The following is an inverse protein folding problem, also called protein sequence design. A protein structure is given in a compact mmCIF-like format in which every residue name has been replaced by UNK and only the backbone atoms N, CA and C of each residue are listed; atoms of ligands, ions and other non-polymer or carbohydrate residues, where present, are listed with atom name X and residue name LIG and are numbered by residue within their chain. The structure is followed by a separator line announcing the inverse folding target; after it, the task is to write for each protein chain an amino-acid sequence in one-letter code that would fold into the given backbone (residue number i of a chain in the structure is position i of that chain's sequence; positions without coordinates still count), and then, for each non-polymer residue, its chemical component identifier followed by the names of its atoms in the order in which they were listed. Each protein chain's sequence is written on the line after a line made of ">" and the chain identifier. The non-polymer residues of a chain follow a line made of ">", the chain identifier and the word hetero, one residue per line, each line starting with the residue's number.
data_IF_812980379064
#
_entry.id   IF_812980379064
#
_cell.length_a   1.000
_cell.length_b   1.000
_cell.length_c   1.000
_cell.angle_alpha   90.00
_cell.angle_beta   90.00
_cell.angle_gamma   90.00
#
_symmetry.space_group_name_H-M   'P 1'
#
loop_
_entity.id
_entity.type
_entity.pdbx_description
1 polymer ?
#
# COMPACT_ATOMS: atom_id res chain seq x y z
N UNK A 1 -4.79 6.72 26.11
CA UNK A 1 -4.74 6.20 24.69
C UNK A 1 -4.75 5.07 24.11
N UNK A 2 -5.42 4.90 23.13
CA UNK A 2 -5.70 3.38 22.83
C UNK A 2 -3.92 3.17 21.68
N UNK A 3 -3.56 2.07 22.38
CA UNK A 3 -2.33 1.65 21.39
C UNK A 3 -3.20 1.39 20.34
N UNK A 4 -2.20 1.91 19.20
CA UNK A 4 -3.24 1.08 17.65
C UNK A 4 -1.99 0.41 17.25
N UNK A 5 -2.55 -0.87 16.92
CA UNK A 5 -1.92 -1.95 16.51
C UNK A 5 -0.70 -1.63 15.26
N UNK A 6 0.61 -1.60 15.01
CA UNK A 6 0.84 -1.51 14.03
C UNK A 6 1.53 -2.75 13.46
N UNK A 7 1.01 -3.24 11.96
CA UNK A 7 1.65 -4.37 11.52
C UNK A 7 2.64 -3.66 10.15
N UNK A 8 3.67 -4.44 9.77
CA UNK A 8 4.29 -4.34 8.87
C UNK A 8 4.22 -5.10 7.69
N UNK A 9 4.28 -4.43 6.71
CA UNK A 9 3.77 -5.03 5.14
C UNK A 9 5.02 -4.53 4.20
N UNK A 10 5.66 -5.46 3.42
CA UNK A 10 6.71 -4.85 2.22
C UNK A 10 5.59 -4.21 1.39
N UNK A 11 4.57 -4.42 0.83
CA UNK A 11 3.35 -3.67 0.39
C UNK A 11 2.18 -4.21 0.00
N UNK A 12 1.49 -3.83 -1.43
CA UNK A 12 0.04 -4.16 -1.48
C UNK A 12 0.37 -4.90 -2.52
N UNK A 13 0.00 -6.18 -2.25
CA UNK A 13 0.16 -7.32 -3.26
C UNK A 13 -1.25 -7.07 -4.37
N UNK A 14 -2.22 -7.05 -3.66
CA UNK A 14 -3.76 -6.64 -4.58
C UNK A 14 -4.56 -5.76 -4.04
N UNK A 15 -5.46 -4.88 -4.47
CA UNK A 15 -6.56 -3.86 -4.25
C UNK A 15 -7.82 -4.14 -5.38
N UNK A 16 -8.77 -5.05 -4.66
CA UNK A 16 -10.09 -5.39 -5.63
C UNK A 16 -11.47 -4.81 -4.77
N UNK A 17 -12.22 -4.39 -5.52
CA UNK A 17 -13.73 -3.69 -4.94
C UNK A 17 -14.83 -5.26 -5.56
N UNK A 18 -15.35 -5.99 -4.17
CA UNK A 18 -16.04 -6.86 -3.86
C UNK A 18 -17.43 -6.64 -2.94
N UNK A 19 -18.38 -6.57 -3.20
CA UNK A 19 -19.82 -6.68 -2.26
C UNK A 19 -20.06 -4.97 -1.94
N UNK A 20 -19.56 -4.50 -2.61
CA UNK A 20 -19.79 -2.76 -2.38
C UNK A 20 -18.26 -2.23 -1.13
N UNK A 21 -17.25 -3.37 -1.25
CA UNK A 21 -16.10 -2.58 -0.47
C UNK A 21 -15.01 -2.89 -1.28
N UNK A 22 -14.00 -1.74 -0.60
CA UNK A 22 -12.65 -1.99 -1.18
C UNK A 22 -11.78 -2.60 -0.47
N UNK A 23 -10.86 -3.89 -1.01
CA UNK A 23 -10.05 -4.94 0.18
C UNK A 23 -8.87 -4.44 -0.37
N UNK A 24 -7.86 -4.54 0.63
CA UNK A 24 -6.23 -4.57 0.40
C UNK A 24 -5.78 -5.65 1.25
N UNK A 25 -5.13 -6.21 0.21
CA UNK A 25 -4.69 -7.59 0.18
C UNK A 25 -2.72 -6.80 0.50
N UNK A 26 -1.62 -6.78 2.01
CA UNK A 26 -1.03 -6.41 2.46
C UNK A 26 -0.15 -7.76 2.62
N UNK A 27 1.01 -7.60 1.80
CA UNK A 27 1.94 -8.95 1.56
C UNK A 27 3.29 -8.50 2.44
N UNK A 28 4.08 -10.13 2.78
CA UNK A 28 5.57 -9.99 3.25
C UNK A 28 6.15 -10.94 2.45
N UNK A 29 7.14 -10.23 1.87
CA UNK A 29 8.18 -11.24 0.97
C UNK A 29 8.98 -12.52 2.16
N UNK A 30 8.34 -13.37 2.27
CA UNK A 30 8.87 -14.84 2.91
C UNK A 30 10.12 -15.37 1.96
N UNK A 31 11.34 -15.29 3.08
CA UNK A 31 12.59 -16.05 2.26
C UNK A 31 12.16 -17.52 1.97
N UNK A 32 11.79 -17.92 0.58
CA UNK A 32 12.02 -19.27 0.05
C UNK A 32 13.35 -19.95 0.16
N UNK A 33 12.93 -21.61 0.67
CA UNK A 33 14.28 -22.33 0.29
C UNK A 33 15.30 -22.21 -0.32
N UNK A 34 16.52 -22.56 -0.17
CA UNK A 34 17.63 -22.58 -0.96
C UNK A 34 17.81 -21.84 -2.07
N UNK A 35 17.81 -20.72 -2.47
CA UNK A 35 18.63 -19.57 -3.69
C UNK A 35 17.19 -19.36 -4.58
N UNK A 36 15.81 -19.20 -4.22
CA UNK A 36 15.26 -18.84 -4.68
C UNK A 36 14.38 -17.47 -4.38
N UNK A 37 13.93 -16.61 -5.53
CA UNK A 37 13.68 -15.33 -5.01
C UNK A 37 12.51 -15.56 -4.29
N UNK A 38 12.27 -14.50 -2.79
CA UNK A 38 11.10 -14.68 -1.98
C UNK A 38 10.02 -14.35 -2.45
N UNK A 39 8.98 -15.33 -1.51
CA UNK A 39 7.59 -15.39 -1.84
C UNK A 39 6.87 -14.25 -1.63
N UNK A 40 5.94 -13.83 -1.97
CA UNK A 40 4.63 -13.15 -1.26
C UNK A 40 3.85 -13.65 -0.55
N UNK A 41 3.74 -13.36 0.97
CA UNK A 41 2.37 -13.74 1.20
C UNK A 41 1.67 -12.63 1.81
N UNK A 42 0.38 -13.47 1.87
CA UNK A 42 -0.21 -12.42 2.22
C UNK A 42 -0.50 -12.16 4.01
N UNK A 43 -0.23 -11.38 4.44
CA UNK A 43 -0.08 -10.68 5.55
C UNK A 43 -1.25 -9.88 6.68
N UNK A 44 -2.30 -9.07 6.19
CA UNK A 44 -2.80 -8.83 6.22
C UNK A 44 -4.06 -8.43 5.26
N UNK A 45 -5.62 -8.17 5.74
CA UNK A 45 -6.23 -7.57 4.29
C UNK A 45 -7.30 -6.38 5.44
N UNK A 46 -7.00 -5.29 4.51
CA UNK A 46 -7.73 -4.28 5.10
C UNK A 46 -9.17 -4.30 4.07
N UNK A 47 -10.57 -3.84 4.98
CA UNK A 47 -11.71 -3.74 4.01
C UNK A 47 -12.38 -2.20 4.75
N UNK A 48 -12.45 -1.81 3.75
CA UNK A 48 -13.07 -0.35 3.74
C UNK A 48 -13.76 -0.13 2.73
N UNK A 49 -14.99 0.78 2.89
CA UNK A 49 -15.87 1.45 2.04
C UNK A 49 -15.41 2.36 0.83
N UNK A 50 -15.75 2.83 -0.07
CA UNK A 50 -15.54 3.77 -1.21
C UNK A 50 -15.34 4.62 -0.57
N UNK A 51 -15.95 5.00 0.27
CA UNK A 51 -15.71 6.95 0.87
C UNK A 51 -14.55 6.46 1.53
N UNK A 52 -14.12 5.45 1.93
CA UNK A 52 -12.67 5.68 2.88
C UNK A 52 -11.66 5.37 2.13
N UNK A 53 -11.99 4.48 1.12
CA UNK A 53 -10.76 4.41 -0.15
C UNK A 53 -10.36 5.39 -0.63
N UNK A 54 -11.72 6.71 -0.83
CA UNK A 54 -11.02 8.03 -1.26
C UNK A 54 -10.39 8.86 -0.64
N UNK A 55 -10.57 8.78 0.30
CA UNK A 55 -9.80 9.68 1.49
C UNK A 55 -8.70 9.08 1.69
N UNK A 56 -8.52 7.78 1.82
CA UNK A 56 -7.08 7.36 2.17
C UNK A 56 -6.10 7.43 0.75
N UNK A 57 -6.72 7.58 -0.22
CA UNK A 57 -5.35 8.20 -1.67
C UNK A 57 -5.72 9.15 -1.83
N UNK A 58 -6.33 10.62 -1.21
CA UNK A 58 -6.01 11.82 -1.40
C UNK A 58 -4.88 11.83 0.03
N UNK A 59 -5.14 11.55 1.24
CA UNK A 59 -3.85 11.55 1.78
C UNK A 59 -2.63 11.03 1.51
N UNK A 60 -2.65 10.04 0.52
CA UNK A 60 -1.80 9.28 -0.09
C UNK A 60 -0.74 10.55 -0.90
N UNK A 61 -1.45 10.66 -2.35
CA UNK A 61 -0.94 11.98 -2.67
C UNK A 61 -0.57 13.60 -2.11
N UNK A 62 -1.50 13.46 -0.92
CA UNK A 62 -0.43 14.68 0.13
C UNK A 62 0.05 14.19 0.54
N UNK A 63 0.31 13.21 0.99
CA UNK A 63 2.01 12.42 1.50
C UNK A 63 3.15 12.13 0.10
N UNK A 64 2.80 11.89 -0.59
CA UNK A 64 3.66 11.82 -2.32
C UNK A 64 4.56 13.38 -2.11
N UNK A 65 3.26 14.32 -2.29
CA UNK A 65 3.60 15.77 -2.73
C UNK A 65 4.91 16.53 -1.39
N UNK A 66 4.50 16.00 -0.27
CA UNK A 66 5.32 16.20 0.61
C UNK A 66 6.93 15.40 0.29
N UNK A 67 6.67 13.99 -0.11
CA UNK A 67 8.11 13.90 0.05
C UNK A 67 8.99 13.84 -1.13
N UNK A 68 8.45 14.78 -2.16
CA UNK A 68 9.06 15.46 -3.76
C UNK A 68 9.19 16.71 -3.19
N UNK A 69 8.52 17.58 -2.03
CA UNK A 69 9.41 19.10 -1.41
C UNK A 69 10.20 18.69 -0.27
N UNK A 70 9.94 17.57 -0.10
CA UNK A 70 11.05 17.28 0.70
C UNK A 70 12.61 16.72 -0.38
N UNK A 71 12.65 16.57 -1.31
CA UNK A 71 13.71 16.00 -2.07
C UNK A 71 14.02 14.31 -2.08
N UNK A 72 12.81 13.73 -1.30
CA UNK A 72 12.92 11.98 -1.22
C UNK A 72 12.65 11.34 -2.41
N UNK A 73 11.34 11.88 -3.00
CA UNK A 73 10.72 11.80 -4.33
C UNK A 73 11.26 12.22 -5.49
N UNK A 74 11.30 12.15 -6.70
CA UNK A 74 11.54 12.85 -7.78
C UNK A 74 10.36 12.85 -8.99
N UNK A 75 9.52 13.40 -8.90
CA UNK A 75 8.78 12.88 -10.10
C UNK A 75 9.28 12.79 -11.50
N UNK A 76 8.39 11.82 -12.15
CA UNK A 76 9.44 11.51 -13.17
C UNK A 76 8.27 11.99 -14.49
N UNK A 77 8.80 13.57 -14.96
CA UNK A 77 8.02 14.30 -15.84
C UNK A 77 7.66 13.19 -17.09
N UNK A 78 8.50 12.18 -17.26
CA UNK A 78 7.75 11.25 -18.46
C UNK A 78 6.80 9.89 -18.71
N UNK A 79 6.51 10.07 -17.36
CA UNK A 79 5.31 8.84 -17.06
C UNK A 79 3.68 9.47 -17.26
N UNK A 80 2.81 9.83 -18.28
CA UNK A 80 1.41 10.31 -17.97
C UNK A 80 0.85 9.01 -17.46
N UNK A 81 0.98 9.02 -15.99
CA UNK A 81 -0.15 7.94 -15.47
C UNK A 81 0.36 7.73 -13.90
N UNK A 82 -0.22 7.87 -12.97
CA UNK A 82 -0.29 7.73 -11.72
C UNK A 82 -1.98 7.02 -12.01
#
# INVERSE_FOLDING_TARGET
>A
MADTKEFYADGIGQIHFAGNMVRFDFVTLQPAEDGKAPTPQPSMRIIMPPQGFLGAFNSMQQLIDKLVEAGVLQKNENESGF
#
